data_IF_127687536022
#
_entry.id   IF_127687536022
#
_cell.length_a   1.000
_cell.length_b   1.000
_cell.length_c   1.000
_cell.angle_alpha   90.00
_cell.angle_beta   90.00
_cell.angle_gamma   90.00
#
_symmetry.space_group_name_H-M   'P 1'
#
loop_
_entity.id
_entity.type
_entity.pdbx_description
1 polymer ?
#
# COMPACT_ATOMS: atom_id res chain seq x y z
N UNK A 1 29.80 7.02 -51.62
CA UNK A 1 30.41 6.39 -50.18
C UNK A 1 30.84 7.35 -49.59
N UNK A 2 29.76 8.31 -48.65
CA UNK A 2 30.51 9.59 -47.50
C UNK A 2 31.82 9.21 -46.71
N UNK A 3 32.61 10.23 -47.15
CA UNK A 3 33.98 9.40 -46.38
C UNK A 3 33.37 9.67 -44.79
N UNK A 4 34.03 8.54 -44.43
CA UNK A 4 34.30 7.80 -42.74
C UNK A 4 34.06 8.81 -41.60
N UNK A 5 34.91 10.15 -42.12
CA UNK A 5 34.99 11.72 -41.53
C UNK A 5 33.29 12.60 -41.34
N UNK A 6 32.77 11.96 -42.30
CA UNK A 6 31.81 12.82 -42.37
C UNK A 6 30.39 12.24 -41.94
N UNK A 7 30.75 10.73 -42.07
CA UNK A 7 29.86 9.81 -41.32
C UNK A 7 29.75 9.70 -39.91
N UNK A 8 31.12 9.99 -39.50
CA UNK A 8 30.72 10.07 -37.94
C UNK A 8 30.73 11.01 -37.14
N UNK A 9 30.86 12.43 -38.12
CA UNK A 9 30.77 13.43 -37.74
C UNK A 9 29.04 13.64 -37.68
N UNK A 10 28.32 13.17 -38.43
CA UNK A 10 27.11 13.60 -38.58
C UNK A 10 26.30 12.32 -37.99
N UNK A 11 26.73 11.05 -37.38
CA UNK A 11 26.64 10.30 -36.38
C UNK A 11 26.16 10.77 -35.03
N UNK A 12 27.61 11.98 -34.78
CA UNK A 12 27.78 12.33 -33.67
C UNK A 12 27.11 13.78 -33.55
N UNK A 13 26.95 14.24 -34.42
CA UNK A 13 25.71 15.43 -34.32
C UNK A 13 24.25 14.90 -33.92
N UNK A 14 24.10 13.94 -34.58
CA UNK A 14 22.76 13.21 -34.65
C UNK A 14 22.44 12.56 -32.79
N UNK A 15 23.63 11.82 -32.39
CA UNK A 15 23.46 11.61 -30.99
C UNK A 15 23.50 12.37 -29.83
N UNK A 16 24.15 13.77 -29.94
CA UNK A 16 24.16 15.22 -29.19
C UNK A 16 22.53 15.18 -29.37
N UNK A 17 21.84 15.58 -30.57
CA UNK A 17 20.34 15.87 -30.70
C UNK A 17 19.52 14.91 -30.11
N UNK A 18 20.02 13.91 -30.18
CA UNK A 18 19.01 12.63 -29.32
C UNK A 18 19.12 12.80 -27.55
N UNK A 19 20.58 13.73 -27.61
CA UNK A 19 21.20 13.48 -26.00
C UNK A 19 20.26 15.00 -25.47
N UNK A 20 20.20 15.98 -26.47
CA UNK A 20 19.35 17.10 -26.19
C UNK A 20 17.75 17.73 -25.70
N UNK A 21 17.19 16.54 -27.17
CA UNK A 21 15.70 16.08 -27.12
C UNK A 21 15.39 15.10 -25.91
N UNK A 22 16.19 14.31 -25.22
CA UNK A 22 16.02 13.43 -24.22
C UNK A 22 16.00 14.43 -22.53
N UNK A 23 17.00 15.35 -22.89
CA UNK A 23 17.30 16.02 -21.45
C UNK A 23 15.93 17.12 -21.59
N UNK A 24 15.68 17.71 -22.64
CA UNK A 24 14.23 18.64 -22.41
C UNK A 24 12.55 17.74 -22.18
N UNK A 25 13.09 16.39 -22.61
CA UNK A 25 11.94 15.73 -22.16
C UNK A 25 11.86 15.35 -20.85
N UNK A 26 13.09 14.75 -20.58
CA UNK A 26 13.20 14.63 -18.75
C UNK A 26 12.99 15.48 -18.18
N UNK A 27 12.95 16.82 -18.52
CA UNK A 27 12.95 18.28 -17.78
C UNK A 27 11.41 18.45 -17.44
N UNK A 28 10.99 18.12 -18.47
CA UNK A 28 9.18 18.23 -18.45
C UNK A 28 8.58 17.13 -18.11
N UNK A 29 9.12 15.96 -17.84
CA UNK A 29 8.22 14.46 -17.28
C UNK A 29 9.19 14.37 -16.09
N UNK A 30 8.12 14.75 -14.89
CA UNK A 30 8.21 14.17 -13.72
C UNK A 30 8.57 12.81 -13.37
N UNK A 31 9.59 12.43 -13.44
CA UNK A 31 9.57 10.82 -13.20
C UNK A 31 9.54 9.86 -11.61
N UNK A 32 8.92 9.21 -11.92
CA UNK A 32 8.47 8.64 -10.65
C UNK A 32 9.31 7.27 -10.27
N UNK A 33 9.76 6.85 -9.59
CA UNK A 33 10.50 5.52 -9.22
C UNK A 33 9.01 4.70 -9.14
N UNK A 34 9.48 3.31 -9.61
CA UNK A 34 7.92 2.53 -8.88
C UNK A 34 8.08 1.96 -7.88
N UNK A 35 9.53 2.07 -6.65
CA UNK A 35 9.47 2.00 -5.13
C UNK A 35 8.82 2.97 -4.82
N UNK A 36 8.55 2.71 -3.66
CA UNK A 36 7.84 3.87 -2.97
C UNK A 36 7.68 2.79 -1.22
N UNK A 37 7.52 4.12 -0.58
CA UNK A 37 6.94 3.76 0.91
C UNK A 37 6.86 5.31 1.39
N UNK A 38 5.62 4.30 2.20
CA UNK A 38 4.48 6.10 2.97
C UNK A 38 3.83 5.28 4.13
N UNK A 39 4.17 5.91 5.46
CA UNK A 39 3.40 5.88 6.44
C UNK A 39 2.62 6.59 7.36
N UNK A 40 1.27 6.20 7.50
CA UNK A 40 0.60 7.36 8.24
C UNK A 40 -0.20 6.75 9.83
N UNK A 41 0.00 7.60 10.50
CA UNK A 41 -0.57 7.15 11.86
C UNK A 41 -1.93 8.10 12.34
N UNK A 42 -2.79 7.87 12.51
CA UNK A 42 -3.92 8.37 12.83
C UNK A 42 -4.41 8.06 14.41
N UNK A 43 -4.81 8.96 15.72
CA UNK A 43 -5.69 8.64 16.54
C UNK A 43 -6.34 9.73 16.70
N UNK A 44 -7.38 9.24 16.21
CA UNK A 44 -8.76 10.17 16.61
C UNK A 44 -9.89 9.05 17.54
N UNK A 45 -10.36 10.05 18.24
CA UNK A 45 -11.97 9.18 18.87
C UNK A 45 -11.55 8.15 19.80
N UNK A 46 -10.59 8.03 20.51
CA UNK A 46 -9.86 6.88 21.29
C UNK A 46 -9.36 5.50 20.35
N UNK A 47 -9.30 5.68 19.51
CA UNK A 47 -9.12 4.69 17.79
C UNK A 47 -7.74 5.06 17.09
N UNK A 48 -6.85 4.39 16.59
CA UNK A 48 -5.54 4.02 16.25
C UNK A 48 -5.94 3.48 14.87
N UNK A 49 -5.50 4.46 14.16
CA UNK A 49 -5.19 3.78 12.56
C UNK A 49 -3.55 3.75 12.28
N UNK A 50 -2.83 2.74 11.62
CA UNK A 50 -1.18 2.61 11.32
C UNK A 50 -1.90 2.42 9.97
N UNK A 51 -1.46 2.67 9.05
CA UNK A 51 -1.49 2.76 7.33
C UNK A 51 0.27 2.89 6.85
N UNK A 52 0.95 2.09 6.50
CA UNK A 52 1.86 1.63 6.02
C UNK A 52 1.80 0.78 4.47
N UNK A 53 2.60 1.73 3.47
CA UNK A 53 2.58 1.09 2.14
C UNK A 53 3.69 0.90 1.86
N UNK A 54 4.23 0.04 0.67
CA UNK A 54 5.41 -0.41 0.05
C UNK A 54 5.15 -0.70 -1.10
N UNK A 55 5.59 -0.31 -2.13
CA UNK A 55 5.80 -0.81 -3.72
C UNK A 55 7.38 -1.45 -4.11
N UNK A 56 7.06 -2.52 -5.25
CA UNK A 56 8.09 -2.68 -6.02
C UNK A 56 7.78 -2.92 -7.20
N UNK A 57 8.36 -2.43 -8.11
CA UNK A 57 8.36 -2.85 -9.47
C UNK A 57 7.22 -3.87 -10.21
N UNK A 58 6.51 -3.23 -10.93
CA UNK A 58 5.63 -4.42 -11.22
C UNK A 58 5.05 -3.68 -12.89
N UNK A 59 4.90 -4.69 -13.41
CA UNK A 59 3.73 -4.31 -15.08
C UNK A 59 3.02 -3.70 -14.86
N UNK A 60 1.99 -4.36 -13.52
CA UNK A 60 0.98 -3.88 -13.68
C UNK A 60 0.07 -3.64 -11.90
N UNK A 61 -0.75 -2.65 -11.54
CA UNK A 61 -1.56 -2.40 -10.60
C UNK A 61 -2.07 -4.05 -9.64
N UNK A 62 -0.82 -4.42 -9.23
CA UNK A 62 -1.36 -5.45 -8.09
C UNK A 62 -1.26 -4.78 -6.70
N UNK A 63 -2.50 -5.48 -6.30
CA UNK A 63 -2.26 -4.47 -4.32
C UNK A 63 -3.14 -5.49 -3.52
N UNK A 64 -2.02 -6.02 -2.74
CA UNK A 64 -2.55 -6.90 -1.53
C UNK A 64 -2.59 -6.13 -0.38
N UNK A 65 -4.04 -6.49 0.57
CA UNK A 65 -4.03 -5.49 1.37
C UNK A 65 -3.86 -6.23 2.59
N UNK A 66 -2.99 -6.02 3.85
CA UNK A 66 -3.48 -6.65 5.31
C UNK A 66 -3.35 -6.18 5.90
N UNK A 67 -4.81 -6.45 6.53
CA UNK A 67 -5.95 -5.58 7.39
C UNK A 67 -6.36 -6.59 8.68
N UNK A 68 -7.12 -6.27 9.63
CA UNK A 68 -7.82 -6.87 10.65
C UNK A 68 -8.94 -7.55 10.03
N UNK A 69 -9.48 -8.41 10.34
CA UNK A 69 -10.74 -9.07 9.97
C UNK A 69 -12.10 -7.92 10.12
N UNK A 70 -11.86 -7.05 11.36
CA UNK A 70 -13.13 -6.21 11.43
C UNK A 70 -13.09 -5.05 10.38
N UNK A 71 -12.15 -4.94 9.28
CA UNK A 71 -12.02 -3.69 8.41
C UNK A 71 -12.35 -4.48 6.94
N UNK A 72 -12.88 -6.13 7.00
CA UNK A 72 -12.49 -6.60 5.74
C UNK A 72 -13.71 -5.58 4.63
N UNK A 73 -14.55 -5.28 5.42
CA UNK A 73 -15.93 -5.01 4.35
C UNK A 73 -15.31 -3.91 4.10
N UNK A 74 -14.26 -2.77 4.62
CA UNK A 74 -13.96 -1.81 3.33
C UNK A 74 -12.99 -1.98 2.44
N UNK A 75 -12.57 -3.23 1.96
CA UNK A 75 -11.42 -3.83 1.27
C UNK A 75 -11.93 -3.17 -0.46
N UNK A 76 -12.75 -3.65 -1.03
CA UNK A 76 -13.49 -2.81 -1.88
C UNK A 76 -12.93 -1.34 -2.35
N UNK A 77 -13.95 -0.61 -1.24
CA UNK A 77 -13.63 1.30 -1.03
C UNK A 77 -11.79 1.17 -0.95
N UNK A 78 -11.02 0.75 0.35
CA UNK A 78 -9.58 0.74 -0.17
C UNK A 78 -8.81 0.90 -1.09
N UNK A 79 -9.32 -0.40 -2.08
CA UNK A 79 -9.04 -0.04 -3.44
C UNK A 79 -9.28 0.70 -4.63
N UNK A 80 -10.44 1.19 -4.03
CA UNK A 80 -11.08 2.16 -5.33
C UNK A 80 -10.21 3.36 -4.99
N UNK A 81 -9.89 3.99 -3.44
CA UNK A 81 -9.15 4.98 -2.81
C UNK A 81 -7.38 5.34 -3.43
N UNK A 82 -7.07 3.97 -3.69
CA UNK A 82 -5.35 3.52 -4.12
C UNK A 82 -5.31 3.63 -5.37
N UNK A 83 -6.36 3.34 -6.57
CA UNK A 83 -6.30 4.06 -7.95
C UNK A 83 -6.26 5.38 -8.15
N UNK A 84 -6.50 6.12 -7.03
CA UNK A 84 -6.53 7.75 -7.22
C UNK A 84 -4.67 8.07 -7.38
N UNK A 85 -3.89 7.24 -6.65
CA UNK A 85 -2.68 7.54 -6.46
C UNK A 85 -1.68 6.90 -6.86
N UNK A 86 -2.47 5.35 -7.87
CA UNK A 86 -1.29 4.39 -7.95
C UNK A 86 -1.96 3.79 -9.38
N UNK A 87 -1.04 3.66 -10.22
CA UNK A 87 -1.42 3.87 -11.95
C UNK A 87 -0.68 2.05 -12.23
N UNK A 88 0.42 1.72 -11.78
CA UNK A 88 1.58 0.52 -11.75
C UNK A 88 1.87 0.26 -10.52
N UNK A 89 2.41 -1.19 -10.27
CA UNK A 89 3.15 -1.77 -9.31
C UNK A 89 2.33 -2.51 -8.64
N UNK A 90 3.65 -3.55 -7.95
CA UNK A 90 2.82 -4.01 -7.03
C UNK A 90 3.12 -3.47 -5.29
N UNK A 91 2.00 -3.42 -4.99
CA UNK A 91 1.77 -2.39 -3.57
C UNK A 91 1.04 -3.46 -2.39
N UNK A 92 1.78 -3.77 -1.55
CA UNK A 92 1.74 -4.23 -0.13
C UNK A 92 1.65 -2.94 0.95
N UNK A 93 0.07 -3.33 1.17
CA UNK A 93 -0.76 -2.33 1.95
C UNK A 93 -1.09 -3.22 3.73
N UNK A 94 -0.37 -2.38 4.38
CA UNK A 94 -0.52 -2.87 5.97
C UNK A 94 -1.22 -2.08 6.55
N UNK A 95 -2.28 -2.25 7.38
CA UNK A 95 -3.43 -1.52 8.06
C UNK A 95 -3.26 -2.39 9.33
N UNK A 96 -3.32 -1.63 10.79
CA UNK A 96 -3.33 -1.85 11.78
C UNK A 96 -4.83 -0.74 12.50
N UNK A 97 -4.87 -1.54 13.23
CA UNK A 97 -6.02 -1.06 13.85
C UNK A 97 -6.42 -1.21 15.81
N UNK A 98 -6.09 -0.45 16.54
CA UNK A 98 -6.07 -0.87 17.78
C UNK A 98 -7.32 0.70 18.39
N UNK A 99 -8.48 -0.09 19.24
CA UNK A 99 -9.30 0.64 19.79
C UNK A 99 -9.25 0.77 21.22
N UNK A 100 -9.02 1.50 21.47
CA UNK A 100 -8.77 2.14 22.97
C UNK A 100 -10.19 2.70 23.89
N UNK A 101 -11.03 2.93 23.20
CA UNK A 101 -12.25 3.57 23.86
C UNK A 101 -12.84 1.99 24.97
N UNK A 102 -12.57 2.44 26.49
CA UNK A 102 -12.84 1.53 27.33
C UNK A 102 -14.14 0.79 26.60
N UNK A 103 -13.89 -0.89 27.08
CA UNK A 103 -14.99 -1.71 26.42
C UNK A 103 -16.23 -1.79 27.74
N UNK A 104 -16.88 -0.98 27.16
CA UNK A 104 -18.46 -1.36 27.76
C UNK A 104 -18.73 -2.48 27.14
N UNK A 105 -18.53 -3.51 27.87
CA UNK A 105 -18.67 -4.59 26.60
C UNK A 105 -20.03 -5.12 27.37
N UNK A 106 -20.99 -4.65 26.97
CA UNK A 106 -22.18 -4.74 27.92
C UNK A 106 -22.94 -6.27 27.77
N UNK A 107 -23.09 -7.06 28.98
CA UNK A 107 -23.41 -8.64 29.04
C UNK A 107 -24.84 -8.39 28.95
N UNK A 108 -25.61 -8.79 27.69
CA UNK A 108 -27.03 -9.13 27.77
C UNK A 108 -27.56 -10.48 28.01
N UNK A 109 -28.15 -10.25 29.11
CA UNK A 109 -29.08 -11.61 29.39
C UNK A 109 -30.14 -11.94 29.08
N UNK A 110 -29.85 -12.96 28.05
CA UNK A 110 -31.40 -13.40 27.16
C UNK A 110 -32.49 -14.13 28.36
N UNK A 111 -33.74 -13.54 28.39
CA UNK A 111 -34.17 -14.05 29.59
C UNK A 111 -35.41 -15.24 29.31
N UNK A 112 -35.66 -15.01 27.68
CA UNK A 112 -36.64 -15.70 26.79
C UNK A 112 -36.25 -17.16 26.75
N UNK A 113 -34.65 -17.43 26.18
CA UNK A 113 -34.14 -18.48 26.38
C UNK A 113 -33.43 -18.96 27.52
N UNK A 114 -33.16 -18.43 28.43
CA UNK A 114 -33.22 -18.95 29.78
C UNK A 114 -34.55 -19.58 30.46
N UNK A 115 -35.83 -19.14 29.90
CA UNK A 115 -37.21 -19.74 30.27
C UNK A 115 -37.12 -21.01 29.89
N UNK A 116 -36.61 -20.88 28.72
CA UNK A 116 -37.22 -22.24 28.32
C UNK A 116 -35.91 -23.31 28.23
N UNK A 117 -34.71 -22.94 28.34
CA UNK A 117 -34.10 -24.42 29.03
C UNK A 117 -34.37 -24.53 30.23
N UNK A 118 -34.84 -23.41 31.50
CA UNK A 118 -35.73 -24.10 32.58
C UNK A 118 -36.93 -25.01 32.55
N UNK A 119 -37.45 -24.50 31.64
CA UNK A 119 -38.75 -25.72 31.20
C UNK A 119 -38.38 -27.12 30.88
N UNK A 120 -37.74 -26.65 30.10
CA UNK A 120 -37.35 -28.62 29.24
C UNK A 120 -35.97 -29.04 30.35
N UNK A 121 -35.29 -28.41 31.40
CA UNK A 121 -34.51 -29.23 31.85
C UNK A 121 -35.88 -29.86 33.26
N UNK A 122 -36.89 -28.83 33.57
CA UNK A 122 -37.91 -29.41 34.89
C UNK A 122 -38.77 -30.93 34.42
N UNK A 123 -38.48 -30.79 32.90
CA UNK A 123 -39.39 -31.76 32.04
C UNK A 123 -38.16 -33.40 31.99
N UNK A 124 -36.97 -32.64 31.82
CA UNK A 124 -36.20 -34.23 31.87
C UNK A 124 -36.38 -34.74 33.21
N UNK A 125 -36.15 -33.38 34.39
CA UNK A 125 -36.15 -34.12 35.57
C UNK A 125 -37.59 -34.69 35.75
N UNK A 126 -38.78 -34.55 35.11
CA UNK A 126 -39.70 -35.57 35.78
C UNK A 126 -39.79 -36.51 34.90
N UNK A 127 -39.55 -36.78 33.34
CA UNK A 127 -39.66 -38.02 32.47
C UNK A 127 -38.29 -38.90 33.00
N UNK A 128 -37.37 -38.31 33.46
CA UNK A 128 -36.65 -39.56 34.03
C UNK A 128 -36.39 -39.88 35.78
N UNK A 129 -37.17 -38.47 36.63
CA UNK A 129 -37.22 -39.06 38.14
C UNK A 129 -35.70 -38.35 38.64
N UNK A 130 -35.28 -37.42 38.12
CA UNK A 130 -33.68 -36.89 38.55
C UNK A 130 -33.75 -35.88 39.71
N UNK A 131 -33.10 -35.39 40.12
CA UNK A 131 -32.90 -34.40 41.40
C UNK A 131 -33.01 -32.89 40.93
N UNK A 132 -33.66 -32.15 41.11
CA UNK A 132 -33.35 -30.50 40.76
C UNK A 132 -31.83 -30.21 41.38
N UNK A 133 -31.11 -30.02 40.32
CA UNK A 133 -29.61 -29.39 40.47
C UNK A 133 -29.56 -28.30 39.97
N UNK A 134 -30.64 -28.23 39.28
CA UNK A 134 -30.42 -26.38 38.33
C UNK A 134 -30.20 -25.16 39.57
N UNK A 135 -28.49 -25.35 39.11
CA UNK A 135 -28.49 -23.41 39.95
C UNK A 135 -27.98 -22.54 38.78
N UNK A 136 -28.13 -20.97 39.15
CA UNK A 136 -27.82 -20.04 38.81
C UNK A 136 -26.44 -20.23 37.78
N UNK A 137 -25.53 -20.42 38.50
CA UNK A 137 -24.44 -20.93 37.76
C UNK A 137 -24.06 -22.18 36.67
N UNK A 138 -25.34 -22.93 36.75
CA UNK A 138 -25.72 -24.25 35.40
C UNK A 138 -26.11 -23.10 34.61
N UNK A 139 -27.55 -22.69 35.09
CA UNK A 139 -28.02 -21.80 34.03
C UNK A 139 -27.66 -21.08 32.72
N UNK A 140 -26.34 -19.99 33.52
CA UNK A 140 -25.32 -19.49 33.43
C UNK A 140 -24.45 -19.40 31.88
N UNK A 141 -24.21 -20.80 32.03
CA UNK A 141 -23.22 -21.65 31.18
C UNK A 141 -24.01 -22.16 29.72
N UNK A 142 -25.38 -22.25 29.68
CA UNK A 142 -25.88 -22.57 28.93
C UNK A 142 -25.73 -21.37 27.66
N UNK A 143 -25.31 -21.86 26.21
CA UNK A 143 -25.23 -21.30 25.17
C UNK A 143 -26.17 -19.98 25.11
N UNK A 144 -25.86 -19.09 24.60
CA UNK A 144 -27.04 -17.82 24.33
C UNK A 144 -27.49 -16.92 25.48
N UNK A 145 -27.74 -17.73 26.73
CA UNK A 145 -28.16 -16.81 27.73
C UNK A 145 -27.46 -15.82 28.61
N UNK A 146 -26.07 -15.78 28.15
CA UNK A 146 -25.51 -14.32 28.31
C UNK A 146 -24.22 -14.49 26.76
N UNK A 147 -24.55 -13.24 26.22
CA UNK A 147 -24.11 -12.66 24.99
C UNK A 147 -23.24 -11.29 25.32
N UNK A 148 -22.38 -11.44 24.86
CA UNK A 148 -21.56 -9.86 24.95
C UNK A 148 -22.24 -9.13 23.51
N UNK A 149 -22.38 -7.98 23.66
CA UNK A 149 -22.45 -6.79 22.86
C UNK A 149 -21.54 -6.27 22.49
N UNK A 150 -20.66 -6.02 21.21
CA UNK A 150 -19.94 -5.47 21.33
C UNK A 150 -21.02 -3.99 20.72
N UNK A 151 -20.45 -3.01 21.32
CA UNK A 151 -21.16 -1.72 20.35
C UNK A 151 -21.16 -1.71 19.12
N UNK A 152 -22.17 -1.03 18.52
CA UNK A 152 -21.95 -1.19 16.93
C UNK A 152 -21.53 0.11 16.94
N UNK A 153 -19.95 -0.38 16.21
CA UNK A 153 -19.28 1.14 15.13
C UNK A 153 -19.78 1.74 14.47
N UNK A 154 -20.12 2.82 14.36
CA UNK A 154 -20.46 3.46 13.22
C UNK A 154 -19.61 3.60 12.14
N UNK A 155 -20.25 2.50 11.24
CA UNK A 155 -19.03 2.19 9.69
C UNK A 155 -19.00 3.64 9.29
N UNK A 156 -19.48 4.60 9.25
CA UNK A 156 -19.21 5.39 8.23
C UNK A 156 -18.19 6.95 9.14
N UNK A 157 -18.09 6.21 10.41
CA UNK A 157 -17.48 7.06 10.88
C UNK A 157 -16.00 6.43 11.19
N UNK A 158 -15.52 5.12 11.13
CA UNK A 158 -14.55 4.55 11.06
C UNK A 158 -13.91 4.76 9.64
N UNK A 159 -15.08 4.72 8.70
CA UNK A 159 -14.17 4.67 7.36
C UNK A 159 -14.11 5.85 6.89
N UNK A 160 -14.31 7.35 7.24
CA UNK A 160 -13.53 8.47 7.70
C UNK A 160 -12.08 8.46 8.10
N UNK A 161 -11.93 7.50 9.19
CA UNK A 161 -10.78 7.87 9.87
C UNK A 161 -9.96 7.08 8.81
N UNK A 162 -10.01 5.88 9.07
CA UNK A 162 -9.27 4.78 8.17
C UNK A 162 -9.19 5.17 6.29
N UNK A 163 -9.38 6.34 5.88
CA UNK A 163 -9.54 6.94 4.41
C UNK A 163 -8.88 7.87 5.11
N UNK A 164 -8.54 8.71 5.79
CA UNK A 164 -7.33 10.06 5.97
C UNK A 164 -6.08 9.00 6.40
N UNK A 165 -6.52 8.17 6.68
CA UNK A 165 -5.12 7.61 7.34
C UNK A 165 -4.31 7.01 5.95
N UNK A 166 -5.17 5.92 4.98
CA UNK A 166 -5.09 5.79 3.63
C UNK A 166 -4.17 6.95 2.49
N UNK A 167 -5.27 8.19 2.81
CA UNK A 167 -4.75 9.05 2.12
C UNK A 167 -3.29 9.93 2.61
N UNK A 168 -3.16 10.32 3.65
CA UNK A 168 -1.79 10.49 4.51
C UNK A 168 -0.31 9.27 4.39
N UNK A 169 -0.65 8.27 4.26
CA UNK A 169 -0.05 7.69 4.03
C UNK A 169 0.42 7.68 2.05
N UNK A 170 -0.51 7.45 1.46
CA UNK A 170 -0.50 7.58 0.15
C UNK A 170 0.05 9.10 -0.38
N UNK A 171 0.26 10.02 0.47
CA UNK A 171 0.48 11.35 0.06
C UNK A 171 2.36 10.74 0.32
N UNK A 172 2.51 10.68 1.47
CA UNK A 172 3.88 10.08 1.75
C UNK A 172 4.22 8.95 0.88
N UNK A 173 3.99 8.02 -0.19
CA UNK A 173 4.55 6.89 -0.50
C UNK A 173 4.94 7.94 -2.07
N UNK A 174 3.95 8.49 -2.34
CA UNK A 174 4.07 9.76 -3.72
C UNK A 174 5.33 10.28 -3.53
N UNK A 175 5.18 10.91 -2.41
CA UNK A 175 6.38 11.68 -2.16
C UNK A 175 8.02 11.19 -2.26
N UNK A 176 8.27 10.17 -2.06
CA UNK A 176 8.86 8.76 -1.71
C UNK A 176 9.17 8.61 -3.11
N UNK A 177 8.11 8.52 -4.12
CA UNK A 177 8.42 8.04 -5.49
C UNK A 177 8.99 8.98 -6.16
N UNK A 178 8.22 10.37 -6.07
CA UNK A 178 9.34 11.45 -6.96
C UNK A 178 10.28 12.06 -6.05
N UNK A 179 11.04 11.78 -4.79
CA UNK A 179 12.43 11.76 -4.62
C UNK A 179 12.87 11.29 -4.91
N UNK A 180 13.06 9.91 -4.85
CA UNK A 180 13.90 8.95 -5.67
C UNK A 180 13.88 8.72 -7.15
N UNK A 181 12.56 9.47 -7.99
CA UNK A 181 12.53 9.73 -9.62
C UNK A 181 13.82 10.81 -9.61
N UNK A 182 13.70 11.56 -9.04
CA UNK A 182 14.59 12.72 -9.52
C UNK A 182 16.01 12.48 -8.92
N UNK A 183 16.21 11.54 -7.89
CA UNK A 183 17.45 11.10 -7.77
C UNK A 183 18.02 9.93 -9.17
N UNK A 184 17.38 9.46 -9.32
CA UNK A 184 17.43 8.51 -10.57
C UNK A 184 17.68 9.17 -12.20
N UNK A 185 16.83 10.48 -12.04
CA UNK A 185 17.08 11.49 -13.44
C UNK A 185 18.50 11.57 -13.62
N UNK A 186 19.30 12.80 -12.31
CA UNK A 186 20.55 12.79 -12.05
C UNK A 186 21.39 11.51 -12.41
N UNK A 187 21.57 10.74 -11.82
CA UNK A 187 21.97 9.42 -12.07
C UNK A 187 22.02 9.33 -13.37
N UNK A 188 21.07 9.21 -14.16
CA UNK A 188 20.71 8.85 -15.78
C UNK A 188 21.95 9.63 -16.57
N UNK A 189 21.29 11.00 -16.19
CA UNK A 189 22.16 12.54 -17.07
C UNK A 189 23.34 12.20 -16.95
N UNK A 190 24.20 12.43 -15.60
CA UNK A 190 25.87 11.95 -15.28
C UNK A 190 25.64 10.70 -16.20
N UNK A 191 24.98 9.81 -16.24
CA UNK A 191 25.87 8.43 -16.98
C UNK A 191 25.86 8.96 -18.73
N UNK A 192 24.76 9.46 -19.02
CA UNK A 192 24.82 10.17 -20.35
C UNK A 192 25.65 10.93 -20.66
N UNK A 193 25.95 12.09 -19.76
CA UNK A 193 27.06 12.81 -20.37
C UNK A 193 28.45 12.07 -20.58
N UNK A 194 28.66 11.24 -19.63
CA UNK A 194 30.18 10.36 -19.33
C UNK A 194 30.11 9.79 -20.54
N UNK A 195 28.99 9.18 -20.94
CA UNK A 195 29.13 8.33 -22.99
C UNK A 195 29.14 9.28 -23.30
N UNK A 196 28.79 10.37 -23.84
CA UNK A 196 28.72 11.29 -24.83
C UNK A 196 30.53 11.58 -24.58
N UNK A 197 31.11 11.97 -23.95
CA UNK A 197 32.80 12.76 -23.76
C UNK A 197 33.46 11.44 -24.11
N UNK A 198 32.90 10.08 -23.62
CA UNK A 198 33.73 8.74 -24.07
C UNK A 198 33.56 8.75 -26.14
N UNK A 199 32.53 9.00 -26.22
CA UNK A 199 32.85 8.91 -27.68
C UNK A 199 33.58 10.26 -28.81
N UNK A 200 33.10 11.34 -27.71
CA UNK A 200 33.96 12.88 -28.18
C UNK A 200 35.55 12.04 -28.49
N UNK A 201 36.27 11.49 -27.31
CA UNK A 201 37.65 10.93 -26.99
C UNK A 201 37.80 9.95 -28.17
N UNK A 202 36.64 9.34 -28.71
CA UNK A 202 36.96 8.32 -29.54
C UNK A 202 37.44 8.42 -30.67
N UNK A 203 36.24 10.00 -31.18
CA UNK A 203 36.32 10.33 -32.59
C UNK A 203 37.65 11.02 -32.68
N UNK A 204 38.16 11.78 -31.26
CA UNK A 204 38.92 12.40 -31.53
C UNK A 204 40.66 11.35 -31.43
N UNK A 205 40.51 10.40 -31.04
CA UNK A 205 41.62 8.98 -31.26
C UNK A 205 41.46 8.58 -32.00
N UNK A 206 40.58 8.25 -33.29
CA UNK A 206 40.44 7.79 -34.75
C UNK A 206 41.19 8.67 -35.00
N UNK A 207 40.65 9.81 -35.50
CA UNK A 207 41.66 11.18 -36.37
C UNK A 207 42.93 10.92 -36.07
N UNK A 208 42.99 10.85 -34.89
CA UNK A 208 44.88 10.90 -34.56
C UNK A 208 45.67 9.88 -35.51
N UNK A 209 44.83 8.80 -35.32
CA UNK A 209 45.90 7.29 -35.65
C UNK A 209 45.70 7.68 -37.44
N UNK A 210 44.61 8.18 -37.78
CA UNK A 210 44.45 8.11 -39.26
C UNK A 210 45.88 8.85 -39.58
N UNK A 211 45.62 10.05 -39.17
CA UNK A 211 47.04 10.95 -39.41
C UNK A 211 48.24 9.96 -39.51
N UNK A 212 48.73 9.48 -38.40
CA UNK A 212 49.86 8.45 -38.00
C UNK A 212 49.51 7.35 -39.40
N UNK A 213 49.14 7.04 -40.06
CA UNK A 213 49.04 5.61 -40.71
C UNK A 213 48.67 6.12 -42.66
N UNK A 214 48.72 7.44 -42.71
CA UNK A 214 49.24 8.47 -43.65
C UNK A 214 51.02 8.19 -44.22
N UNK A 215 51.59 7.92 -44.12
CA UNK A 215 53.14 7.63 -44.58
C UNK A 215 53.67 6.54 -44.68
#
# INVERSE_FOLDING_TARGET
>A
MLPLDTYLKTKAASLRGIGDEVRQSVEVIMIKSMTGFGRCEIVENNRKFTVEMKSVNHRYLDVNIKMPKKLNFFESAIRAELKNYISRGKVDLFITYEDYTENNASIRYNRELAAEYMKYLRQMQEDFGLDDDVRVSTLSRYPEVFTMEEQNIDEEELWKELQRAIQGAAEGFVQTRITEGEHLRDDLMEKLDGMLKLVDFTIIKSKALRKTVRF
#
